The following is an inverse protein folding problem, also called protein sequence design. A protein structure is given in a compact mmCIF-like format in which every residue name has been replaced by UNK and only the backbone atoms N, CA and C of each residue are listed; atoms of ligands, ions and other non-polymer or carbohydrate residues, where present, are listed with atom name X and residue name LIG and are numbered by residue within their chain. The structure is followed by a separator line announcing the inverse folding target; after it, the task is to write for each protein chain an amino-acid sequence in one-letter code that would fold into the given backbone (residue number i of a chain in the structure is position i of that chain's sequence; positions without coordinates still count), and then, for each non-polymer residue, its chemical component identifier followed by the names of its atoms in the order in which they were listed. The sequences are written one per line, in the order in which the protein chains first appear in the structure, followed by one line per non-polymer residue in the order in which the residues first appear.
data_IF_287212685608
#
_entry.id   IF_287212685608
#
_cell.length_a   1.000
_cell.length_b   1.000
_cell.length_c   1.000
_cell.angle_alpha   90.00
_cell.angle_beta   90.00
_cell.angle_gamma   90.00
#
_symmetry.space_group_name_H-M   'P 1'
#
loop_
_entity.id
_entity.type
_entity.pdbx_description
1 polymer ?
#
# COMPACT_ATOMS: atom_id res chain seq x y z
N UNK A 1 29.21 11.38 13.60
CA UNK A 1 29.87 12.59 12.56
C UNK A 1 30.01 11.81 11.27
N UNK A 2 30.39 12.82 10.46
CA UNK A 2 30.61 12.76 9.25
C UNK A 2 31.90 12.39 8.70
N UNK A 3 31.95 11.12 7.78
CA UNK A 3 33.54 10.63 7.99
C UNK A 3 34.24 10.90 6.69
N UNK A 4 34.12 12.35 6.93
CA UNK A 4 35.39 13.60 5.84
C UNK A 4 36.74 13.35 6.28
N UNK A 5 37.65 12.82 5.45
CA UNK A 5 38.82 13.05 5.62
C UNK A 5 39.62 14.45 4.81
N UNK A 6 40.68 15.02 5.09
CA UNK A 6 40.97 15.72 4.34
C UNK A 6 42.23 14.98 3.47
N UNK A 7 42.03 15.17 2.08
CA UNK A 7 43.39 14.17 1.22
C UNK A 7 44.16 14.83 0.90
N UNK A 8 45.54 15.12 0.97
CA UNK A 8 46.58 15.80 0.74
C UNK A 8 46.59 15.96 -0.30
N UNK A 9 46.43 14.49 -1.25
CA UNK A 9 46.75 14.23 -2.57
C UNK A 9 45.80 15.30 -3.45
N UNK A 10 44.40 15.33 -3.26
CA UNK A 10 43.52 15.21 -4.10
C UNK A 10 43.16 16.91 -3.00
N UNK A 11 43.72 17.90 -2.74
CA UNK A 11 43.28 19.34 -1.89
C UNK A 11 42.15 18.95 -1.54
N UNK A 12 41.64 18.28 -0.67
CA UNK A 12 39.32 18.88 -0.55
C UNK A 12 39.23 17.19 0.40
N UNK A 13 38.46 17.42 0.90
CA UNK A 13 37.65 16.62 1.60
C UNK A 13 37.33 15.20 0.85
N UNK A 14 37.15 13.89 1.13
CA UNK A 14 36.87 12.77 0.54
C UNK A 14 36.27 12.03 1.56
N UNK A 15 35.46 11.29 1.46
CA UNK A 15 34.68 10.47 2.01
C UNK A 15 35.30 9.23 1.98
N UNK A 16 35.92 8.81 3.18
CA UNK A 16 36.74 7.09 3.99
C UNK A 16 35.89 6.33 3.14
N UNK A 17 35.99 5.26 1.92
CA UNK A 17 35.59 4.50 1.65
C UNK A 17 35.31 2.77 2.60
N UNK A 18 36.21 3.16 3.66
CA UNK A 18 36.62 2.28 4.50
C UNK A 18 35.32 2.05 5.48
N UNK A 19 34.48 3.16 5.49
CA UNK A 19 33.01 3.32 6.25
C UNK A 19 31.88 2.70 5.67
N UNK A 20 32.02 2.47 3.96
CA UNK A 20 31.42 1.62 3.31
C UNK A 20 30.82 0.60 3.12
N UNK A 21 31.27 0.05 4.05
CA UNK A 21 30.67 -1.68 4.35
C UNK A 21 29.44 -1.75 5.22
N UNK A 22 28.53 -1.66 4.47
CA UNK A 22 27.11 -2.03 4.43
C UNK A 22 25.89 -1.00 3.68
N UNK A 23 26.28 0.23 2.70
CA UNK A 23 24.99 0.75 2.22
C UNK A 23 24.56 1.39 3.13
N UNK A 24 25.00 1.96 3.83
CA UNK A 24 23.99 3.01 4.77
C UNK A 24 24.52 4.53 4.79
N UNK A 25 23.78 5.33 3.33
CA UNK A 25 24.31 6.79 3.24
C UNK A 25 23.36 7.15 4.63
N UNK A 26 24.23 7.92 5.29
CA UNK A 26 23.47 8.61 6.20
C UNK A 26 23.64 10.19 5.54
N UNK A 27 22.85 10.84 5.18
CA UNK A 27 22.32 12.22 4.69
C UNK A 27 22.89 12.68 6.13
N UNK A 28 23.83 13.00 5.46
CA UNK A 28 24.50 14.15 6.68
C UNK A 28 23.78 15.56 6.51
N UNK A 29 22.92 16.30 7.26
CA UNK A 29 22.37 17.22 7.68
C UNK A 29 20.52 17.62 7.13
N UNK A 30 19.82 16.23 7.37
CA UNK A 30 18.31 16.60 7.65
C UNK A 30 18.22 16.62 9.04
N UNK A 31 17.71 18.03 9.31
CA UNK A 31 17.25 18.28 10.64
C UNK A 31 15.72 17.99 10.60
N UNK A 32 15.24 17.72 11.29
CA UNK A 32 13.89 17.90 11.42
C UNK A 32 13.58 18.27 12.66
N UNK A 33 12.20 18.53 12.77
CA UNK A 33 11.86 19.98 13.88
C UNK A 33 10.79 18.85 14.57
N UNK A 34 10.42 18.77 16.11
CA UNK A 34 9.95 18.11 17.01
C UNK A 34 8.25 17.85 16.19
N UNK A 35 7.71 18.60 15.53
CA UNK A 35 6.74 18.37 14.85
C UNK A 35 6.80 17.52 13.30
N UNK A 36 7.67 17.92 12.89
CA UNK A 36 7.89 17.14 11.49
C UNK A 36 8.62 15.11 12.13
N UNK A 37 9.14 15.16 13.76
CA UNK A 37 9.53 14.07 13.63
C UNK A 37 7.95 13.12 14.48
N UNK A 38 7.02 13.99 15.01
CA UNK A 38 5.85 13.59 15.51
C UNK A 38 5.32 13.24 14.11
N UNK A 39 5.18 13.87 12.80
CA UNK A 39 4.09 13.60 11.77
C UNK A 39 5.25 12.02 11.14
N UNK A 40 6.04 11.83 10.74
CA UNK A 40 6.93 10.73 10.99
C UNK A 40 6.41 9.74 11.75
N UNK A 41 6.54 9.79 12.66
CA UNK A 41 6.31 8.66 13.82
C UNK A 41 4.88 8.22 13.48
N UNK A 42 3.97 9.70 13.49
CA UNK A 42 2.54 9.23 13.42
C UNK A 42 2.24 8.53 11.95
N UNK A 43 3.16 8.57 10.93
CA UNK A 43 2.72 8.18 9.39
C UNK A 43 3.47 6.66 9.61
N UNK A 44 4.36 6.33 10.06
CA UNK A 44 5.16 4.86 10.19
C UNK A 44 4.25 4.37 11.14
N UNK A 45 3.62 4.66 12.41
CA UNK A 45 2.83 3.64 13.41
C UNK A 45 1.12 3.61 11.87
N UNK A 46 0.62 4.30 11.16
CA UNK A 46 -0.28 4.25 10.23
C UNK A 46 0.12 3.30 9.01
N UNK A 47 1.39 3.33 9.19
CA UNK A 47 1.99 1.87 7.68
C UNK A 47 1.90 1.31 8.15
N UNK A 48 2.24 0.68 9.60
CA UNK A 48 2.57 -0.85 10.20
C UNK A 48 0.83 -1.31 10.73
N UNK A 49 0.37 -0.20 10.80
CA UNK A 49 -1.02 -0.67 11.21
C UNK A 49 -1.88 -1.33 9.95
N UNK A 50 -1.58 -0.81 8.72
CA UNK A 50 -2.02 -1.59 7.53
C UNK A 50 -1.45 -2.50 7.48
N UNK A 51 -0.10 -3.07 7.43
CA UNK A 51 0.20 -4.29 7.35
C UNK A 51 1.06 -4.72 8.56
N UNK A 52 1.11 -5.69 9.34
CA UNK A 52 1.68 -5.46 10.30
C UNK A 52 2.88 -6.48 10.16
N UNK A 53 4.08 -6.49 10.41
CA UNK A 53 5.52 -7.30 10.03
C UNK A 53 6.28 -6.52 8.58
N UNK A 54 5.40 -6.06 7.35
CA UNK A 54 5.54 -6.25 6.28
C UNK A 54 7.17 -5.16 5.97
N UNK A 55 7.20 -4.52 6.96
CA UNK A 55 8.75 -3.36 7.39
C UNK A 55 9.38 -3.25 8.13
N UNK A 56 9.08 -4.23 8.79
CA UNK A 56 9.41 -4.51 10.03
C UNK A 56 11.36 -4.17 10.01
N UNK A 57 11.54 -5.16 9.33
CA UNK A 57 13.39 -4.66 9.42
C UNK A 57 13.53 -3.93 9.08
N UNK A 58 13.26 -2.66 8.65
CA UNK A 58 13.46 -1.36 8.06
C UNK A 58 12.68 -0.04 8.43
N UNK A 59 11.60 -0.20 8.81
CA UNK A 59 10.48 0.67 9.83
C UNK A 59 11.47 0.82 11.52
N UNK A 60 11.46 -0.22 12.10
CA UNK A 60 12.36 0.08 13.06
C UNK A 60 12.99 0.30 13.28
N UNK A 61 14.65 0.44 12.75
CA UNK A 61 15.95 1.21 13.10
C UNK A 61 15.37 2.56 12.79
N UNK A 62 14.92 2.74 12.07
CA UNK A 62 14.10 4.60 11.65
C UNK A 62 13.71 4.65 12.77
N UNK A 63 12.38 4.10 13.29
CA UNK A 63 11.74 4.69 14.59
C UNK A 63 12.62 4.85 15.57
N UNK A 64 13.56 3.87 15.70
CA UNK A 64 14.06 4.12 17.36
C UNK A 64 15.30 5.19 17.20
N UNK A 65 15.82 5.84 15.63
CA UNK A 65 16.69 7.08 15.40
C UNK A 65 15.66 8.17 16.09
N UNK A 66 14.17 8.00 15.39
CA UNK A 66 13.33 8.89 15.32
C UNK A 66 12.94 9.30 16.93
N UNK A 67 12.56 8.16 17.53
CA UNK A 67 12.70 8.10 19.47
C UNK A 67 13.63 8.68 19.65
N UNK A 68 14.91 8.65 19.28
CA UNK A 68 16.12 9.07 20.14
C UNK A 68 15.75 10.50 19.92
N UNK A 69 15.82 11.47 19.06
CA UNK A 69 15.77 12.39 18.75
C UNK A 69 14.68 12.93 19.46
N UNK A 70 13.20 12.44 19.82
CA UNK A 70 12.30 13.16 20.66
C UNK A 70 12.82 12.81 22.29
N UNK A 71 13.88 12.00 22.39
CA UNK A 71 13.91 12.10 23.69
C UNK A 71 14.81 12.92 24.48
N UNK A 72 15.59 13.89 23.68
CA UNK A 72 16.23 15.03 24.19
C UNK A 72 15.61 16.13 24.24
N UNK A 73 14.28 16.28 24.03
CA UNK A 73 13.19 16.96 24.00
C UNK A 73 12.33 16.43 25.26
N UNK A 74 11.65 17.61 25.48
CA UNK A 74 10.44 17.43 26.45
C UNK A 74 8.96 16.49 26.57
N UNK A 75 9.09 16.07 25.08
CA UNK A 75 7.74 15.18 25.05
C UNK A 75 7.73 13.62 24.89
N UNK A 76 6.98 13.14 25.54
CA UNK A 76 6.99 11.45 25.69
C UNK A 76 6.52 10.67 24.18
N UNK A 77 7.11 10.14 23.33
CA UNK A 77 7.02 9.39 22.26
C UNK A 77 5.51 8.32 22.53
N UNK A 78 6.09 8.14 24.36
CA UNK A 78 5.10 6.51 24.25
C UNK A 78 3.30 7.74 24.44
N UNK A 79 3.34 8.53 24.54
CA UNK A 79 2.47 9.00 24.45
C UNK A 79 1.56 9.64 23.30
N UNK A 80 2.27 9.38 22.25
CA UNK A 80 1.72 9.48 20.63
C UNK A 80 0.73 8.05 20.23
N UNK A 81 1.52 7.18 20.70
CA UNK A 81 1.58 5.47 20.04
C UNK A 81 0.44 5.51 21.15
N UNK A 82 0.12 5.93 21.81
CA UNK A 82 -1.14 5.34 22.80
C UNK A 82 -2.39 5.97 22.67
N UNK A 83 -2.02 7.39 22.12
CA UNK A 83 -3.21 8.05 21.68
C UNK A 83 -3.88 7.88 20.13
N UNK A 84 -2.80 7.07 19.55
CA UNK A 84 -3.21 6.93 17.90
C UNK A 84 -3.44 5.29 17.56
N UNK A 85 -4.89 5.14 17.48
CA UNK A 85 -5.00 3.15 17.51
C UNK A 85 -6.03 3.22 16.05
N UNK A 86 -5.42 2.17 15.30
CA UNK A 86 -6.18 1.63 14.20
C UNK A 86 -6.84 0.40 15.08
N UNK A 87 -7.88 0.67 14.27
CA UNK A 87 -9.06 -0.60 14.29
C UNK A 87 -9.27 -1.54 13.46
N UNK A 88 -8.89 -2.21 13.24
CA UNK A 88 -8.78 -3.31 11.98
C UNK A 88 -10.36 -4.29 11.97
N UNK A 89 -10.98 -3.87 10.83
CA UNK A 89 -12.35 -5.38 10.72
C UNK A 89 -11.92 -5.90 9.80
N UNK A 90 -11.26 -7.22 10.40
CA UNK A 90 -11.07 -8.67 9.67
C UNK A 90 -10.34 -8.45 9.08
N UNK A 91 -8.91 -7.98 8.89
CA UNK A 91 -7.93 -8.31 8.05
C UNK A 91 -7.36 -9.47 7.88
N UNK A 92 -6.86 -10.01 6.59
CA UNK A 92 -6.74 -11.18 6.50
C UNK A 92 -4.84 -11.28 6.53
N UNK A 93 -4.55 -12.00 6.74
CA UNK A 93 -3.09 -12.09 7.22
C UNK A 93 -2.47 -12.37 5.67
N UNK A 94 -1.32 -11.75 5.53
CA UNK A 94 -0.39 -11.92 4.00
C UNK A 94 0.76 -12.17 4.43
N UNK A 95 1.18 -13.52 3.87
CA UNK A 95 2.96 -13.66 4.01
C UNK A 95 3.93 -12.52 4.23
N UNK A 96 4.42 -11.76 5.03
CA UNK A 96 5.63 -10.49 4.40
C UNK A 96 6.57 -11.11 3.14
N UNK A 97 7.16 -12.05 2.97
CA UNK A 97 7.64 -12.76 2.01
C UNK A 97 7.30 -12.13 0.93
N UNK A 98 6.33 -12.71 0.47
CA UNK A 98 4.88 -12.54 -0.88
C UNK A 98 4.78 -11.26 -0.97
N UNK A 99 4.86 -10.37 0.08
CA UNK A 99 4.41 -8.93 -0.36
C UNK A 99 5.80 -8.59 -0.99
N UNK A 100 7.03 -8.41 -0.17
CA UNK A 100 8.00 -8.33 -0.62
C UNK A 100 8.86 -8.70 -1.92
N UNK A 101 8.30 -9.82 -2.73
CA UNK A 101 8.58 -10.42 -3.86
C UNK A 101 7.67 -9.92 -4.72
N UNK A 102 6.59 -9.73 -4.82
CA UNK A 102 5.47 -9.04 -5.26
C UNK A 102 6.24 -7.59 -5.47
N UNK A 103 6.11 -6.84 -4.42
CA UNK A 103 6.95 -5.31 -4.27
C UNK A 103 8.19 -5.15 -5.26
N UNK A 104 9.30 -6.30 -4.65
CA UNK A 104 10.26 -5.85 -5.90
C UNK A 104 9.90 -6.77 -7.31
N UNK A 105 9.18 -7.24 -8.04
CA UNK A 105 9.11 -7.88 -9.05
C UNK A 105 8.03 -6.69 -9.91
N UNK A 106 7.28 -5.82 -9.31
CA UNK A 106 6.59 -4.42 -9.43
C UNK A 106 7.40 -3.46 -10.12
N UNK A 107 8.62 -3.11 -9.07
CA UNK A 107 9.22 -2.23 -8.70
C UNK A 107 10.93 -2.45 -10.40
N UNK A 108 11.00 -3.87 -10.53
CA UNK A 108 11.92 -4.44 -11.32
C UNK A 108 11.05 -4.63 -12.84
N UNK A 109 9.75 -4.14 -12.88
CA UNK A 109 9.02 -4.77 -13.95
C UNK A 109 9.40 -6.08 -14.40
N UNK A 110 9.06 -6.90 -13.66
CA UNK A 110 9.67 -8.39 -13.63
C UNK A 110 7.96 -9.10 -13.40
N UNK A 111 8.08 -10.07 -14.36
CA UNK A 111 7.10 -11.13 -14.64
C UNK A 111 7.12 -11.78 -12.81
N UNK A 112 6.16 -12.60 -12.38
CA UNK A 112 5.91 -13.39 -11.47
C UNK A 112 5.69 -14.87 -11.58
N UNK A 113 6.04 -16.27 -11.15
CA UNK A 113 5.03 -17.43 -11.49
C UNK A 113 4.54 -17.36 -9.68
N UNK A 114 3.52 -17.89 -9.84
CA UNK A 114 2.82 -17.87 -9.00
C UNK A 114 1.62 -19.25 -8.41
N UNK A 115 1.61 -19.56 -7.49
CA UNK A 115 0.28 -20.68 -6.97
C UNK A 115 -0.69 -19.87 -6.26
N UNK A 116 -1.57 -20.16 -6.85
CA UNK A 116 -2.75 -19.86 -6.34
C UNK A 116 -4.07 -20.34 -5.77
N UNK A 117 -4.43 -20.55 -5.10
CA UNK A 117 -5.70 -20.65 -4.43
C UNK A 117 -6.66 -20.11 -4.88
N UNK A 118 -7.55 -20.50 -5.85
CA UNK A 118 -8.65 -20.49 -6.40
C UNK A 118 -10.14 -20.80 -5.03
N UNK A 119 -10.44 -20.07 -4.92
CA UNK A 119 -11.70 -19.88 -3.67
C UNK A 119 -12.62 -20.76 -4.07
N UNK A 120 -13.30 -20.20 -5.14
CA UNK A 120 -15.04 -20.79 -6.19
C UNK A 120 -14.33 -22.01 -6.55
N UNK A 121 -13.29 -22.66 -7.12
CA UNK A 121 -13.04 -23.83 -7.79
C UNK A 121 -12.66 -25.03 -6.55
N UNK A 122 -12.30 -24.16 -5.54
CA UNK A 122 -11.97 -25.23 -4.55
C UNK A 122 -10.43 -25.58 -5.01
N UNK A 123 -9.69 -25.47 -5.90
CA UNK A 123 -8.48 -25.65 -7.08
C UNK A 123 -6.75 -24.77 -6.45
N UNK A 124 -5.45 -25.41 -6.24
CA UNK A 124 -4.70 -24.47 -6.91
C UNK A 124 -4.18 -24.41 -8.50
N UNK A 125 -3.55 -22.93 -8.79
CA UNK A 125 -3.76 -22.66 -10.09
C UNK A 125 -2.28 -22.12 -10.34
N UNK A 126 -1.34 -22.47 -10.74
CA UNK A 126 -0.51 -22.26 -11.54
C UNK A 126 -0.26 -20.87 -12.28
N UNK A 127 0.09 -19.63 -12.35
CA UNK A 127 0.30 -18.81 -13.52
C UNK A 127 1.69 -18.02 -13.47
N UNK A 128 1.64 -17.44 -14.73
CA UNK A 128 2.95 -16.37 -14.82
C UNK A 128 1.94 -15.32 -15.25
N UNK A 129 2.03 -14.11 -14.19
CA UNK A 129 1.35 -12.78 -14.16
C UNK A 129 2.53 -11.44 -14.58
N UNK A 130 2.40 -10.80 -15.16
CA UNK A 130 2.53 -9.16 -15.25
C UNK A 130 2.22 -8.38 -14.29
N UNK A 131 2.89 -7.89 -12.96
CA UNK A 131 2.21 -7.49 -11.95
C UNK A 131 2.14 -6.21 -12.57
N UNK A 132 0.98 -5.56 -12.13
CA UNK A 132 0.50 -3.84 -12.71
C UNK A 132 0.40 -2.90 -11.65
N UNK A 133 -0.27 -3.44 -10.28
CA UNK A 133 -0.23 -2.53 -9.34
C UNK A 133 -0.74 -3.51 -8.07
N UNK A 134 -0.56 -2.84 -6.65
CA UNK A 134 -0.73 -3.15 -5.58
C UNK A 134 -1.86 -2.63 -5.34
N UNK A 135 -3.09 -3.03 -4.82
CA UNK A 135 -3.84 -2.36 -3.72
C UNK A 135 -4.52 -2.30 -2.43
N UNK A 136 -4.55 -1.70 -1.81
CA UNK A 136 -5.33 -1.78 -0.16
C UNK A 136 -6.57 -1.51 -0.21
N UNK A 137 -7.68 -2.55 -0.09
CA UNK A 137 -8.91 -2.51 -0.05
C UNK A 137 -9.49 -2.87 0.94
N UNK A 138 -10.31 -2.41 1.82
CA UNK A 138 -10.84 -2.96 3.08
C UNK A 138 -10.23 -3.80 3.30
N UNK A 139 -8.71 -3.52 4.59
CA UNK A 139 -8.22 -4.55 5.23
C UNK A 139 -7.45 -5.71 4.44
N UNK A 140 -7.69 -5.43 3.48
CA UNK A 140 -6.75 -6.82 2.26
C UNK A 140 -6.06 -5.87 1.09
N UNK A 141 -4.93 -6.92 1.05
CA UNK A 141 -4.34 -6.65 -0.18
C UNK A 141 -4.61 -7.12 -1.70
N UNK A 142 -4.37 -6.24 -3.11
CA UNK A 142 -5.08 -7.18 -4.20
C UNK A 142 -3.87 -6.61 -5.26
N UNK A 143 -3.16 -7.97 -5.76
CA UNK A 143 -2.10 -7.28 -6.56
C UNK A 143 -3.11 -7.70 -8.02
N UNK A 144 -3.42 -6.51 -8.83
CA UNK A 144 -3.50 -6.48 -9.73
C UNK A 144 -2.47 -6.75 -11.55
N UNK A 145 -2.75 -7.93 -12.09
CA UNK A 145 -1.79 -8.20 -13.25
C UNK A 145 -2.47 -8.85 -14.33
N UNK A 146 -1.90 -8.83 -15.78
CA UNK A 146 -1.70 -9.29 -16.54
C UNK A 146 -1.43 -10.54 -16.65
N UNK A 147 -2.38 -11.47 -17.01
CA UNK A 147 -2.33 -12.97 -16.60
C UNK A 147 -2.14 -13.59 -17.91
N UNK A 148 -0.83 -14.19 -18.20
CA UNK A 148 -0.38 -14.65 -19.41
C UNK A 148 -1.35 -16.06 -19.86
N UNK A 149 -2.17 -16.89 -18.74
CA UNK A 149 -2.86 -17.86 -18.93
C UNK A 149 -4.01 -17.58 -19.71
N UNK A 150 -4.57 -16.21 -19.11
CA UNK A 150 -5.88 -15.92 -19.55
C UNK A 150 -5.91 -14.53 -20.50
N UNK A 151 -4.85 -14.29 -21.13
CA UNK A 151 -4.60 -13.39 -22.01
C UNK A 151 -5.48 -11.84 -21.10
N UNK A 152 -5.58 -11.85 -20.33
CA UNK A 152 -6.11 -10.74 -19.49
C UNK A 152 -5.72 -10.19 -18.46
N UNK A 153 -6.24 -8.91 -17.69
CA UNK A 153 -5.78 -8.73 -16.54
C UNK A 153 -6.95 -9.30 -15.49
N UNK A 154 -6.31 -9.64 -14.32
CA UNK A 154 -6.91 -10.14 -13.37
C UNK A 154 -6.41 -9.34 -11.95
N UNK A 155 -7.42 -9.22 -10.97
CA UNK A 155 -7.13 -9.15 -9.54
C UNK A 155 -7.05 -10.29 -8.80
N UNK A 156 -5.95 -10.55 -8.08
CA UNK A 156 -5.54 -11.59 -7.19
C UNK A 156 -5.46 -11.17 -6.02
N UNK A 157 -6.16 -11.77 -4.74
CA UNK A 157 -6.12 -11.57 -3.57
C UNK A 157 -4.79 -11.82 -2.78
N UNK A 158 -3.98 -11.40 -2.28
CA UNK A 158 -2.23 -11.62 -1.58
C UNK A 158 -2.88 -13.06 -0.74
N UNK A 159 -3.70 -13.00 0.17
CA UNK A 159 -3.64 -13.85 1.01
C UNK A 159 -4.37 -15.15 0.58
N UNK A 160 -4.39 -15.01 -0.62
CA UNK A 160 -4.86 -16.37 -1.62
C UNK A 160 -3.39 -16.87 -2.25
N UNK A 161 -2.48 -16.30 -2.15
CA UNK A 161 -0.97 -16.92 -3.19
C UNK A 161 -0.54 -17.61 -1.76
N UNK A 162 -0.30 -18.75 -2.47
CA UNK A 162 0.51 -20.13 -1.26
C UNK A 162 1.69 -20.10 -2.02
N UNK A 163 1.99 -19.99 -2.97
CA UNK A 163 3.72 -19.74 -3.25
C UNK A 163 3.77 -18.20 -4.47
N UNK A 164 5.20 -18.19 -4.63
CA UNK A 164 5.23 -16.87 -5.36
C UNK A 164 6.88 -16.62 -6.05
N UNK A 165 7.48 -16.43 -7.35
CA UNK A 165 8.71 -15.85 -7.46
C UNK A 165 8.75 -15.06 -8.14
N UNK A 166 9.77 -14.20 -8.53
CA UNK A 166 10.40 -13.34 -9.41
C UNK A 166 10.78 -14.03 -10.93
N UNK A 167 10.48 -14.22 -11.32
CA UNK A 167 10.84 -14.21 -12.86
C UNK A 167 11.92 -13.18 -14.07
N UNK A 168 13.26 -14.07 -14.29
CA UNK A 168 13.82 -13.50 -15.18
C UNK A 168 13.37 -12.42 -16.31
N UNK A 169 12.00 -12.46 -16.76
CA UNK A 169 11.47 -11.94 -17.94
C UNK A 169 10.96 -11.15 -17.41
N UNK A 170 10.62 -9.63 -18.65
CA UNK A 170 10.16 -8.96 -18.23
C UNK A 170 8.66 -8.58 -18.48
N UNK A 171 8.15 -8.13 -17.59
CA UNK A 171 6.69 -7.87 -17.26
C UNK A 171 5.76 -7.02 -18.22
N UNK A 172 4.81 -7.32 -19.20
CA UNK A 172 4.02 -6.82 -20.00
C UNK A 172 3.63 -5.57 -19.15
N UNK A 173 3.83 -3.99 -19.38
CA UNK A 173 3.07 -3.24 -19.31
C UNK A 173 1.52 -2.68 -19.75
N UNK A 174 0.50 -2.45 -19.12
CA UNK A 174 -0.79 -2.04 -19.46
C UNK A 174 -0.75 -0.93 -19.26
N UNK A 175 -1.36 0.14 -20.36
CA UNK A 175 -1.27 1.50 -20.16
C UNK A 175 -2.02 2.03 -19.08
N UNK A 176 -1.63 3.12 -18.47
CA UNK A 176 -2.63 3.62 -17.31
C UNK A 176 -3.99 3.74 -17.85
N UNK A 177 -4.55 4.06 -19.18
CA UNK A 177 -5.52 4.36 -19.27
C UNK A 177 -6.84 2.69 -19.45
N UNK A 178 -5.94 1.74 -20.16
CA UNK A 178 -6.50 0.20 -19.89
C UNK A 178 -6.96 0.23 -18.98
N UNK A 179 -5.54 0.50 -17.64
CA UNK A 179 -6.31 0.18 -16.23
C UNK A 179 -7.21 0.56 -15.70
N UNK A 180 -7.41 1.68 -15.76
CA UNK A 180 -8.48 2.66 -15.82
C UNK A 180 -9.71 2.19 -16.25
N UNK A 181 -9.76 1.85 -17.67
CA UNK A 181 -11.11 1.27 -17.89
C UNK A 181 -11.29 0.69 -17.50
N UNK A 182 -10.47 -0.73 -17.07
CA UNK A 182 -10.81 -2.09 -16.94
C UNK A 182 -11.65 -2.11 -15.45
N UNK A 183 -10.99 -1.15 -14.26
CA UNK A 183 -11.36 -0.78 -13.07
C UNK A 183 -12.70 -0.07 -12.89
N UNK A 184 -13.35 0.80 -14.12
CA UNK A 184 -13.55 1.67 -14.01
C UNK A 184 -15.12 1.52 -13.83
N UNK A 185 -15.65 0.53 -14.30
CA UNK A 185 -17.07 -0.06 -14.30
C UNK A 185 -17.42 -0.90 -13.36
N UNK A 186 -16.72 -0.86 -12.55
CA UNK A 186 -16.84 -1.76 -10.75
C UNK A 186 -17.08 -0.68 -9.82
N UNK A 187 -17.31 -2.00 -8.69
CA UNK A 187 -17.79 -0.83 -7.35
C UNK A 187 -16.39 -1.46 -6.36
N UNK A 188 -15.70 -0.65 -6.25
CA UNK A 188 -13.97 -0.75 -5.27
C UNK A 188 -13.39 -1.70 -5.92
N UNK A 189 -13.01 -2.69 -6.10
CA UNK A 189 -11.96 -3.55 -6.70
C UNK A 189 -12.52 -4.35 -7.62
N UNK A 190 -13.78 -4.16 -8.13
CA UNK A 190 -14.11 -5.35 -8.82
C UNK A 190 -14.65 -4.79 -10.27
N UNK A 191 -13.73 -5.77 -11.15
CA UNK A 191 -13.78 -5.02 -12.43
C UNK A 191 -15.09 -5.92 -13.27
N UNK A 192 -15.70 -5.56 -14.23
CA UNK A 192 -16.38 -5.86 -15.34
C UNK A 192 -17.42 -4.97 -15.41
N UNK A 193 -18.71 -5.12 -16.58
CA UNK A 193 -19.36 -4.75 -17.27
C UNK A 193 -20.83 -4.68 -16.13
N UNK A 194 -20.94 -3.22 -16.27
CA UNK A 194 -22.47 -3.16 -14.99
C UNK A 194 -23.50 -4.25 -15.56
N UNK A 195 -23.74 -5.20 -14.27
CA UNK A 195 -24.87 -5.63 -14.38
C UNK A 195 -26.35 -5.07 -14.34
N UNK A 196 -26.08 -4.63 -13.27
CA UNK A 196 -27.26 -4.19 -12.31
C UNK A 196 -26.87 -2.38 -11.74
N UNK A 197 -28.59 -1.21 -11.75
CA UNK A 197 -28.02 -0.67 -11.26
C UNK A 197 -29.19 -0.31 -9.82
N UNK A 198 -28.45 -0.13 -8.38
CA UNK A 198 -28.78 0.06 -7.40
C UNK A 198 -29.63 1.51 -7.16
N UNK A 199 -30.56 1.37 -6.60
CA UNK A 199 -31.22 2.60 -5.92
C UNK A 199 -31.77 2.64 -4.32
N UNK A 200 -30.92 3.23 -3.58
CA UNK A 200 -30.84 3.29 -2.23
C UNK A 200 -31.57 4.17 -1.59
N UNK A 201 -32.57 4.29 -0.31
CA UNK A 201 -33.02 5.56 0.20
C UNK A 201 -32.96 4.67 1.60
N UNK A 202 -32.48 6.11 2.07
CA UNK A 202 -31.47 6.24 3.16
C UNK A 202 -33.04 7.48 4.10
N UNK A 203 -32.94 6.69 5.40
CA UNK A 203 -33.94 7.24 6.47
C UNK A 203 -33.18 8.95 6.38
N UNK A 204 -33.69 9.60 6.90
CA UNK A 204 -33.59 11.37 7.29
C UNK A 204 -32.56 11.54 7.96
N UNK A 205 -32.23 10.46 9.66
CA UNK A 205 -31.26 10.30 10.12
C UNK A 205 -29.98 9.60 9.30
N UNK A 206 -30.04 9.13 8.60
CA UNK A 206 -29.21 8.30 8.08
C UNK A 206 -28.63 9.08 7.08
N UNK A 207 -29.32 9.83 6.73
CA UNK A 207 -28.54 11.00 5.04
C UNK A 207 -27.61 11.61 5.80
N UNK A 208 -27.59 11.94 7.24
CA UNK A 208 -26.57 12.98 7.69
C UNK A 208 -25.03 12.84 6.83
N UNK A 209 -24.97 11.22 7.30
CA UNK A 209 -23.60 10.43 7.43
C UNK A 209 -23.68 10.26 5.67
N UNK A 210 -24.47 9.46 4.84
CA UNK A 210 -24.55 9.21 3.43
C UNK A 210 -24.69 9.94 2.15
N UNK A 211 -24.75 10.98 2.81
CA UNK A 211 -24.83 12.47 2.05
C UNK A 211 -23.66 12.88 1.96
N UNK A 212 -22.41 12.45 2.58
CA UNK A 212 -21.14 13.12 2.83
C UNK A 212 -20.34 11.91 2.05
N UNK A 213 -20.70 11.08 2.00
CA UNK A 213 -19.93 9.63 1.12
C UNK A 213 -20.24 9.60 -0.18
N UNK A 214 -18.95 9.26 -1.05
CA UNK A 214 -18.67 8.88 -2.39
C UNK A 214 -18.53 6.88 -2.39
N UNK A 215 -19.61 6.62 -2.67
CA UNK A 215 -19.74 5.10 -3.00
C UNK A 215 -18.73 4.73 -4.52
N UNK A 216 -19.43 5.59 -5.36
CA UNK A 216 -18.65 5.44 -6.75
C UNK A 216 -18.61 6.75 -7.41
N UNK A 217 -18.04 6.41 -8.69
CA UNK A 217 -18.01 8.21 -9.65
C UNK A 217 -18.77 8.10 -9.88
N UNK A 218 -19.88 7.08 -10.42
CA UNK A 218 -21.19 7.40 -11.58
C UNK A 218 -22.51 7.69 -10.78
N UNK A 219 -22.16 7.71 -9.37
CA UNK A 219 -23.33 8.13 -8.50
C UNK A 219 -24.22 9.20 -8.20
N UNK A 220 -25.59 9.10 -8.84
CA UNK A 220 -26.33 10.18 -8.42
C UNK A 220 -27.09 10.30 -6.83
N UNK A 221 -27.19 11.11 -7.07
CA UNK A 221 -27.85 11.77 -5.09
C UNK A 221 -28.41 12.95 -5.48
N UNK A 222 -29.53 12.55 -4.31
CA UNK A 222 -30.52 13.78 -3.88
C UNK A 222 -31.09 13.79 -2.84
N UNK A 223 -31.45 14.91 -1.80
CA UNK A 223 -32.22 14.82 -0.71
C UNK A 223 -33.45 14.87 -1.33
N UNK A 224 -34.86 13.74 -0.33
CA UNK A 224 -35.97 14.23 -0.58
C UNK A 224 -36.86 15.26 0.08
N UNK A 225 -37.95 15.46 -0.11
CA UNK A 225 -38.84 16.57 0.87
C UNK A 225 -39.10 15.97 2.35
N UNK A 226 -38.56 14.74 2.17
CA UNK A 226 -39.48 13.96 3.48
C UNK A 226 -38.10 14.26 4.43
N UNK A 227 -36.73 14.83 3.91
CA UNK A 227 -35.23 14.57 4.47
C UNK A 227 -35.07 13.63 4.34
N UNK A 228 -35.48 12.36 3.57
CA UNK A 228 -34.83 11.07 3.34
C UNK A 228 -33.45 11.46 1.96
N UNK A 229 -32.97 10.54 2.19
CA UNK A 229 -31.41 10.41 1.03
C UNK A 229 -31.26 9.56 0.15
N UNK A 230 -31.74 9.69 -1.00
CA UNK A 230 -31.65 8.66 -2.19
C UNK A 230 -30.34 8.53 -3.27
N UNK A 231 -29.98 7.58 -3.13
CA UNK A 231 -27.91 7.66 -4.05
C UNK A 231 -28.75 5.84 -4.68
N UNK A 232 -27.90 6.23 -5.93
CA UNK A 232 -27.88 5.72 -7.60
C UNK A 232 -27.32 5.47 -8.35
N UNK A 233 -26.34 4.07 -8.38
CA UNK A 233 -24.92 4.13 -8.76
C UNK A 233 -25.00 2.56 -8.87
N UNK A 234 -23.96 1.87 -9.98
CA UNK A 234 -23.68 0.75 -10.19
C UNK A 234 -23.11 0.02 -9.26
#
# INVERSE_FOLDING_TARGET
GCPLEWDRTKRGWVIRDDLAEGGRFELPGVWFDSSEVIALLTMLHLVEGVQPGLLEDHVAPLKSRLRSMLAEGSMSVRSIEHKLRLIHFAPRRVESKHFQQIASGLVACKRLYMEYWNRERKESTRRVISPQQLVHYRENWILDAWCHSKNALRSFALDAIQSIRVLDELAIEVSPKEMQEHFRSGYGIFAGAVAHRARLKFTSDRAQWVGKETWHHDQTSSYLEDGSYMLAGC
#
